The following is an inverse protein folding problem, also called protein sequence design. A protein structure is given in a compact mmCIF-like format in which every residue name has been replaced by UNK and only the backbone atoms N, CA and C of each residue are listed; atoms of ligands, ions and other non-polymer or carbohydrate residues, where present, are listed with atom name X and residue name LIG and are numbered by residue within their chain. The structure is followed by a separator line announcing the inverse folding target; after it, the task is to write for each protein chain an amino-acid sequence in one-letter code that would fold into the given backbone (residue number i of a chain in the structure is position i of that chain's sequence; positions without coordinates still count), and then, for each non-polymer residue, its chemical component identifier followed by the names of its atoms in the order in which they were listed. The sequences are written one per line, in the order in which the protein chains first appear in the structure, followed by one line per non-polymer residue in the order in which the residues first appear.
data_IF_400499318661
#
_entry.id   IF_400499318661
#
_cell.length_a   1.000
_cell.length_b   1.000
_cell.length_c   1.000
_cell.angle_alpha   90.00
_cell.angle_beta   90.00
_cell.angle_gamma   90.00
#
_symmetry.space_group_name_H-M   'P 1'
#
loop_
_entity.id
_entity.type
_entity.pdbx_description
1 polymer ?
#
# COMPACT_ATOMS: atom_id res chain seq x y z
N UNK A 1 47.83 -5.65 -70.96
CA UNK A 1 49.08 -5.30 -71.69
C UNK A 1 50.61 -5.35 -71.17
N UNK A 2 50.75 -5.07 -69.65
CA UNK A 2 52.01 -5.59 -68.97
C UNK A 2 52.75 -6.40 -69.56
N UNK A 3 52.00 -7.37 -69.30
CA UNK A 3 52.20 -9.27 -69.98
C UNK A 3 52.67 -9.16 -71.36
N UNK A 4 52.42 -8.42 -72.31
CA UNK A 4 52.52 -8.71 -73.94
C UNK A 4 53.53 -7.53 -74.04
N UNK A 5 54.09 -6.59 -73.34
CA UNK A 5 54.82 -5.71 -73.16
C UNK A 5 56.49 -6.83 -72.68
N UNK A 6 56.56 -7.65 -71.65
CA UNK A 6 57.12 -7.86 -71.15
C UNK A 6 57.74 -9.30 -71.65
N UNK A 7 56.89 -10.00 -72.73
CA UNK A 7 56.83 -10.88 -74.10
C UNK A 7 57.80 -10.98 -74.80
N UNK A 8 57.40 -9.29 -75.58
CA UNK A 8 58.23 -8.93 -76.63
C UNK A 8 59.71 -8.26 -76.15
N UNK A 9 60.10 -7.66 -75.20
CA UNK A 9 61.29 -7.58 -74.56
C UNK A 9 61.74 -8.86 -74.19
N UNK A 10 61.60 -10.20 -73.49
CA UNK A 10 62.06 -11.17 -73.70
C UNK A 10 62.53 -12.11 -75.01
N UNK A 11 61.63 -11.53 -76.22
CA UNK A 11 62.13 -12.01 -77.80
C UNK A 11 62.79 -11.20 -78.20
N UNK A 12 62.63 -10.00 -78.06
CA UNK A 12 64.00 -8.79 -78.37
C UNK A 12 65.38 -9.50 -77.53
N UNK A 13 65.65 -9.86 -76.92
CA UNK A 13 66.75 -10.14 -75.87
C UNK A 13 67.45 -11.62 -76.37
N UNK A 14 66.66 -12.49 -76.73
CA UNK A 14 66.93 -13.71 -77.37
C UNK A 14 67.37 -13.83 -78.52
N UNK A 15 66.70 -12.87 -79.15
CA UNK A 15 67.06 -12.18 -80.99
C UNK A 15 68.23 -11.87 -81.05
N UNK A 16 68.31 -11.21 -79.84
CA UNK A 16 69.91 -10.30 -79.95
C UNK A 16 71.19 -11.04 -79.46
N UNK A 17 71.00 -12.04 -78.34
CA UNK A 17 71.52 -13.04 -78.20
C UNK A 17 71.86 -13.83 -79.45
N UNK A 18 70.89 -14.32 -79.81
CA UNK A 18 71.09 -15.31 -80.88
C UNK A 18 71.95 -14.58 -82.52
N UNK A 19 72.04 -13.38 -82.55
CA UNK A 19 72.61 -12.81 -83.84
C UNK A 19 74.08 -12.35 -83.37
N UNK A 20 74.41 -12.68 -82.00
CA UNK A 20 75.75 -12.50 -81.60
C UNK A 20 76.42 -13.55 -81.30
N UNK A 21 75.88 -14.66 -81.11
CA UNK A 21 76.51 -15.84 -80.82
C UNK A 21 77.28 -16.45 -82.03
N UNK A 22 78.78 -16.77 -82.36
CA UNK A 22 79.01 -17.41 -83.07
C UNK A 22 79.21 -18.61 -83.71
N UNK A 23 78.87 -19.83 -82.43
CA UNK A 23 78.70 -21.22 -82.05
C UNK A 23 77.22 -21.20 -82.43
N UNK A 24 76.59 -21.99 -83.34
CA UNK A 24 75.40 -22.12 -83.57
C UNK A 24 75.08 -23.31 -83.26
N UNK A 25 75.99 -24.23 -82.10
CA UNK A 25 75.96 -25.53 -81.74
C UNK A 25 76.24 -25.87 -80.01
N UNK A 26 76.80 -24.60 -79.82
CA UNK A 26 76.75 -24.17 -78.28
C UNK A 26 74.92 -23.53 -77.98
N UNK A 27 74.85 -22.33 -78.81
CA UNK A 27 73.43 -21.63 -78.06
C UNK A 27 72.32 -22.74 -78.42
N UNK A 28 72.48 -23.26 -79.44
CA UNK A 28 71.23 -24.53 -79.20
C UNK A 28 71.16 -25.08 -77.87
N UNK A 29 71.90 -25.52 -77.44
CA UNK A 29 72.05 -26.36 -75.64
C UNK A 29 71.99 -25.13 -74.70
N UNK A 30 72.00 -23.81 -74.62
CA UNK A 30 71.55 -22.59 -74.06
C UNK A 30 70.61 -21.90 -73.91
N UNK A 31 69.78 -22.19 -75.20
CA UNK A 31 68.82 -21.76 -75.64
C UNK A 31 67.50 -23.23 -75.10
N UNK A 32 67.64 -24.30 -75.73
CA UNK A 32 66.64 -25.31 -75.03
C UNK A 32 67.03 -25.56 -73.42
N UNK A 33 68.01 -24.92 -72.85
CA UNK A 33 68.33 -25.20 -71.09
C UNK A 33 67.38 -23.96 -70.59
N UNK A 34 67.71 -22.74 -71.60
CA UNK A 34 66.83 -21.30 -71.07
C UNK A 34 65.24 -21.73 -71.30
N UNK A 35 64.35 -22.36 -72.53
CA UNK A 35 63.15 -22.65 -72.41
C UNK A 35 62.85 -23.49 -71.73
N UNK A 36 63.54 -24.62 -71.71
CA UNK A 36 63.18 -25.76 -70.85
C UNK A 36 63.07 -25.08 -69.10
N UNK A 37 63.53 -24.18 -68.98
CA UNK A 37 63.54 -23.32 -67.05
C UNK A 37 62.07 -22.86 -67.68
N UNK A 38 61.82 -22.03 -68.38
CA UNK A 38 61.02 -21.56 -68.55
C UNK A 38 59.22 -21.60 -68.90
N UNK A 39 59.97 -23.19 -69.26
CA UNK A 39 58.59 -24.36 -69.67
C UNK A 39 58.35 -24.67 -68.67
N UNK A 40 59.23 -24.89 -67.89
CA UNK A 40 59.00 -25.48 -66.05
C UNK A 40 58.51 -24.51 -65.36
N UNK A 41 59.18 -23.27 -65.53
CA UNK A 41 58.23 -22.10 -64.34
C UNK A 41 56.82 -21.80 -64.85
N UNK A 42 56.64 -21.80 -66.24
CA UNK A 42 55.18 -21.58 -66.69
C UNK A 42 54.68 -22.95 -66.78
N UNK A 43 55.13 -24.38 -66.28
CA UNK A 43 53.92 -25.13 -65.80
C UNK A 43 54.05 -24.79 -64.46
N UNK A 44 55.06 -24.69 -63.60
CA UNK A 44 54.74 -24.26 -62.47
C UNK A 44 53.69 -23.67 -62.15
N UNK A 45 53.75 -22.44 -62.92
CA UNK A 45 52.74 -21.42 -62.58
C UNK A 45 51.34 -21.43 -62.84
N UNK A 46 51.29 -22.31 -64.39
CA UNK A 46 49.96 -23.06 -64.77
C UNK A 46 48.99 -24.17 -63.51
N UNK A 47 50.22 -24.85 -62.91
CA UNK A 47 50.56 -26.34 -61.62
C UNK A 47 49.50 -25.59 -60.68
N UNK A 48 49.97 -24.17 -60.27
CA UNK A 48 49.17 -23.42 -59.18
C UNK A 48 48.15 -22.27 -59.32
N UNK A 49 48.04 -22.31 -60.90
CA UNK A 49 46.69 -21.32 -61.13
C UNK A 49 45.61 -21.85 -61.63
N UNK A 50 45.21 -23.40 -61.10
CA UNK A 50 44.22 -23.65 -60.93
C UNK A 50 43.56 -23.93 -59.53
N UNK A 51 43.93 -23.91 -59.07
CA UNK A 51 43.60 -23.27 -57.35
C UNK A 51 42.87 -22.47 -56.98
N UNK A 52 42.85 -21.56 -57.72
CA UNK A 52 42.24 -20.39 -57.71
C UNK A 52 40.38 -20.21 -56.86
N UNK A 53 40.13 -21.10 -58.08
CA UNK A 53 38.63 -21.32 -57.39
C UNK A 53 37.91 -21.78 -55.87
N UNK A 54 39.12 -23.02 -55.56
CA UNK A 54 39.08 -23.49 -54.19
C UNK A 54 39.22 -22.40 -53.24
N UNK A 55 40.50 -22.02 -53.17
CA UNK A 55 40.77 -20.48 -51.94
C UNK A 55 39.72 -19.62 -52.29
N UNK A 56 39.08 -18.98 -53.44
CA UNK A 56 37.72 -18.14 -53.23
C UNK A 56 36.59 -18.41 -53.10
N UNK A 57 36.40 -19.95 -53.31
CA UNK A 57 35.18 -20.24 -52.64
C UNK A 57 35.03 -20.51 -50.51
N UNK A 58 36.40 -20.90 -50.50
CA UNK A 58 36.99 -20.64 -49.05
C UNK A 58 36.88 -19.75 -48.29
N UNK A 59 37.56 -18.87 -48.90
CA UNK A 59 37.29 -17.33 -48.47
C UNK A 59 36.52 -16.83 -48.40
N UNK A 60 35.18 -16.94 -49.82
CA UNK A 60 33.68 -16.45 -49.68
C UNK A 60 32.91 -17.05 -48.77
N UNK A 61 33.28 -18.30 -48.39
CA UNK A 61 32.78 -18.93 -46.77
C UNK A 61 33.10 -18.44 -45.66
N UNK A 62 33.92 -18.13 -45.51
CA UNK A 62 34.72 -17.70 -44.56
C UNK A 62 34.25 -15.98 -44.34
N UNK A 63 34.02 -15.19 -44.97
CA UNK A 63 33.36 -14.21 -45.03
C UNK A 63 32.11 -14.10 -44.68
N UNK A 64 31.21 -14.89 -45.06
CA UNK A 64 29.70 -15.09 -44.35
C UNK A 64 30.18 -15.79 -43.00
N UNK A 65 30.34 -17.01 -42.74
CA UNK A 65 30.86 -17.03 -41.56
C UNK A 65 31.59 -15.95 -40.23
N UNK A 66 32.16 -14.73 -40.81
CA UNK A 66 32.52 -13.80 -40.22
C UNK A 66 31.34 -12.58 -40.06
N UNK A 67 30.70 -12.39 -41.01
CA UNK A 67 29.79 -11.45 -41.45
C UNK A 67 28.44 -12.27 -39.73
N UNK A 68 27.87 -13.76 -40.33
CA UNK A 68 27.05 -14.28 -39.19
C UNK A 68 27.09 -14.01 -37.76
N UNK A 69 28.88 -14.08 -37.93
CA UNK A 69 29.27 -14.12 -36.68
C UNK A 69 28.76 -13.07 -35.81
N UNK A 70 29.33 -11.47 -36.49
CA UNK A 70 29.27 -10.44 -35.91
C UNK A 70 27.54 -9.93 -35.46
N UNK A 71 26.90 -10.63 -36.54
CA UNK A 71 25.31 -10.32 -36.38
C UNK A 71 24.74 -11.21 -35.11
N UNK A 72 25.52 -12.45 -34.93
CA UNK A 72 25.49 -12.88 -33.15
C UNK A 72 25.69 -12.00 -32.21
N UNK A 73 26.81 -11.11 -32.68
CA UNK A 73 27.70 -10.54 -31.38
C UNK A 73 26.72 -9.63 -31.20
N UNK A 74 26.28 -8.78 -32.12
CA UNK A 74 25.37 -7.11 -32.15
C UNK A 74 23.82 -8.01 -31.39
N UNK A 75 23.70 -9.13 -31.83
CA UNK A 75 22.27 -9.55 -30.91
C UNK A 75 22.30 -10.12 -29.77
N UNK A 76 23.56 -10.85 -29.04
CA UNK A 76 24.00 -11.01 -27.98
C UNK A 76 24.58 -9.85 -27.16
N UNK A 77 24.83 -8.38 -27.94
CA UNK A 77 24.95 -7.29 -26.95
C UNK A 77 23.66 -6.51 -26.98
N UNK A 78 23.17 -6.66 -27.85
CA UNK A 78 21.48 -5.72 -27.29
C UNK A 78 20.61 -6.96 -26.08
N UNK A 79 20.88 -8.22 -26.60
CA UNK A 79 19.89 -8.94 -25.34
C UNK A 79 20.87 -8.74 -23.80
N UNK A 80 21.99 -8.52 -23.93
CA UNK A 80 22.68 -8.04 -22.75
C UNK A 80 22.41 -6.44 -22.15
N UNK A 81 22.22 -5.90 -22.91
CA UNK A 81 21.83 -4.43 -22.78
C UNK A 81 20.49 -4.56 -22.40
N UNK A 82 19.33 -5.27 -23.13
CA UNK A 82 17.90 -5.66 -22.08
C UNK A 82 18.03 -6.20 -20.86
N UNK A 83 18.85 -7.26 -20.44
CA UNK A 83 19.27 -8.18 -19.53
C UNK A 83 19.55 -7.14 -18.59
N UNK A 84 20.64 -6.19 -18.71
CA UNK A 84 20.73 -5.82 -17.71
C UNK A 84 19.79 -4.40 -17.16
N UNK A 85 19.10 -3.60 -18.37
CA UNK A 85 18.09 -2.79 -17.75
C UNK A 85 17.11 -3.91 -17.04
N UNK A 86 16.36 -4.94 -17.12
CA UNK A 86 15.80 -5.67 -16.63
C UNK A 86 16.56 -5.73 -14.84
N UNK A 87 17.50 -5.90 -14.63
CA UNK A 87 18.31 -6.08 -13.64
C UNK A 87 18.30 -4.74 -12.62
N UNK A 88 18.57 -3.96 -13.39
CA UNK A 88 18.53 -2.26 -12.53
C UNK A 88 16.98 -2.42 -12.27
N UNK A 89 16.12 -2.38 -13.43
CA UNK A 89 14.40 -1.90 -12.45
C UNK A 89 14.13 -3.00 -11.36
N UNK A 90 14.99 -4.31 -11.35
CA UNK A 90 13.88 -5.55 -10.54
C UNK A 90 14.95 -4.51 -9.21
N UNK A 91 16.32 -4.57 -9.20
CA UNK A 91 17.10 -3.81 -8.01
C UNK A 91 16.10 -2.62 -7.28
N UNK A 92 15.77 -1.12 -8.22
CA UNK A 92 15.00 -0.67 -7.93
C UNK A 92 13.92 -0.66 -6.99
N UNK A 93 12.94 -2.08 -7.50
CA UNK A 93 11.94 -2.97 -7.19
C UNK A 93 12.18 -3.22 -5.84
N UNK A 94 12.99 -4.11 -5.74
CA UNK A 94 13.84 -4.14 -4.39
C UNK A 94 13.98 -3.63 -3.12
N UNK A 95 14.50 -2.04 -3.76
CA UNK A 95 14.79 -1.20 -2.72
C UNK A 95 13.37 -0.66 -1.99
N UNK A 96 12.56 -0.42 -3.12
CA UNK A 96 11.34 -0.25 -2.42
C UNK A 96 10.24 -0.68 -1.96
N UNK A 97 10.13 -2.15 -2.20
CA UNK A 97 9.81 -3.18 -1.46
C UNK A 97 10.09 -2.95 0.23
N UNK A 98 11.55 -2.97 0.39
CA UNK A 98 12.21 -3.36 1.66
C UNK A 98 11.76 -1.85 2.42
N UNK A 99 12.10 -0.44 1.70
CA UNK A 99 11.27 0.89 2.43
C UNK A 99 9.52 0.69 2.92
N UNK A 100 8.84 0.14 2.17
CA UNK A 100 7.73 -0.33 2.54
C UNK A 100 7.44 -1.36 3.52
N UNK A 101 8.21 -2.79 3.53
CA UNK A 101 8.31 -2.99 4.88
C UNK A 101 8.88 -2.36 5.86
N UNK A 102 9.86 -2.06 5.59
CA UNK A 102 9.92 -1.26 7.04
C UNK A 102 9.24 -0.48 7.92
N UNK A 103 8.14 0.66 6.49
CA UNK A 103 7.18 1.39 6.85
C UNK A 103 5.82 0.50 7.71
N UNK A 104 6.19 -1.04 7.20
CA UNK A 104 4.41 -1.48 7.40
C UNK A 104 4.76 -2.01 9.01
N UNK A 105 6.41 -2.60 8.62
CA UNK A 105 6.60 -2.88 10.19
C UNK A 105 6.80 -1.51 11.42
N UNK A 106 6.79 -0.58 11.53
CA UNK A 106 6.59 -0.08 12.27
C UNK A 106 5.36 0.65 12.76
N UNK A 107 4.48 0.70 11.50
CA UNK A 107 3.35 0.85 11.84
C UNK A 107 2.33 -0.29 12.69
N UNK A 108 3.05 -1.30 11.87
CA UNK A 108 2.59 -2.35 13.36
C UNK A 108 2.61 -2.67 14.89
N UNK A 109 3.97 -2.38 14.80
CA UNK A 109 4.38 -1.87 15.84
C UNK A 109 3.86 -1.05 16.88
N UNK A 110 3.38 -0.02 16.35
CA UNK A 110 2.96 1.33 17.08
C UNK A 110 1.34 0.28 17.20
N UNK A 111 0.76 -0.02 16.27
CA UNK A 111 -0.85 -0.39 16.40
C UNK A 111 -0.80 -1.64 17.74
N UNK A 112 0.54 -2.22 18.01
CA UNK A 112 0.55 -3.45 18.58
C UNK A 112 0.54 -2.93 20.18
N UNK A 113 0.79 -1.53 20.53
CA UNK A 113 1.18 -1.06 21.88
C UNK A 113 0.08 -0.07 21.78
N UNK A 114 -0.65 0.46 20.56
CA UNK A 114 -1.93 0.77 21.00
C UNK A 114 -3.27 -0.55 21.38
N UNK A 115 -2.86 -1.31 21.01
CA UNK A 115 -3.80 -2.78 21.44
C UNK A 115 -3.64 -3.05 22.89
N UNK A 116 -2.37 -3.58 23.24
CA UNK A 116 -2.17 -3.63 24.44
C UNK A 116 -2.81 -1.86 25.41
N UNK A 117 -2.53 -1.00 25.52
CA UNK A 117 -2.93 -0.12 26.16
C UNK A 117 -4.38 -0.15 26.06
N UNK A 118 -4.95 -0.25 25.16
CA UNK A 118 -6.39 -0.16 24.93
C UNK A 118 -6.99 -1.34 25.44
N UNK A 119 -6.49 -3.00 25.67
CA UNK A 119 -6.97 -3.86 26.26
C UNK A 119 -6.55 -3.29 27.69
N UNK A 120 -5.51 -3.15 28.35
CA UNK A 120 -5.48 -2.25 29.85
C UNK A 120 -6.75 -1.38 30.41
N UNK A 121 -7.06 -0.61 29.27
CA UNK A 121 -8.21 0.62 29.72
C UNK A 121 -9.01 -0.25 29.80
N UNK A 122 -9.26 -1.10 29.03
CA UNK A 122 -10.37 -2.06 28.72
C UNK A 122 -10.77 -3.02 30.42
N UNK A 123 -9.56 -3.43 31.09
CA UNK A 123 -9.64 -4.30 32.11
C UNK A 123 -9.88 -3.53 33.22
N UNK A 124 -9.21 -2.04 33.55
CA UNK A 124 -9.68 -1.10 34.31
C UNK A 124 -10.83 -0.53 33.95
N UNK A 125 -11.72 -0.39 33.35
CA UNK A 125 -12.57 -0.03 33.37
C UNK A 125 -13.68 -0.66 33.65
N UNK A 126 -13.69 -2.05 33.02
CA UNK A 126 -14.38 -3.06 34.00
C UNK A 126 -14.00 -3.64 35.44
N UNK A 127 -13.20 -3.04 36.07
CA UNK A 127 -13.09 -3.35 37.26
C UNK A 127 -13.90 -2.10 38.06
N UNK A 128 -13.67 -0.42 37.77
CA UNK A 128 -14.24 0.38 38.03
C UNK A 128 -15.62 0.48 38.07
N UNK A 129 -16.43 -0.43 37.03
CA UNK A 129 -17.92 -0.75 36.65
C UNK A 129 -18.09 -1.82 37.80
N UNK A 130 -17.86 -2.41 38.40
CA UNK A 130 -17.89 -3.36 38.63
C UNK A 130 -18.17 -2.43 40.71
N UNK A 131 -16.67 -1.94 40.82
CA UNK A 131 -17.00 -1.36 42.11
C UNK A 131 -18.02 -0.54 42.35
N UNK A 132 -18.23 0.06 41.46
CA UNK A 132 -19.76 1.29 40.92
C UNK A 132 -20.70 0.32 40.98
N UNK A 133 -21.01 -0.78 40.47
CA UNK A 133 -22.55 -1.50 40.78
C UNK A 133 -22.09 -1.55 41.86
N UNK A 134 -21.19 -2.74 42.62
CA UNK A 134 -21.12 -2.94 44.60
C UNK A 134 -21.76 -1.84 45.15
N UNK A 135 -21.13 -0.36 45.01
CA UNK A 135 -21.30 0.60 45.31
C UNK A 135 -23.15 1.27 45.37
N UNK A 136 -23.23 1.42 44.11
CA UNK A 136 -25.00 1.40 44.15
C UNK A 136 -25.65 0.79 45.10
N UNK A 137 -25.84 -0.90 44.63
CA UNK A 137 -26.63 -1.82 46.10
C UNK A 137 -26.20 -1.13 46.87
N UNK A 138 -25.32 -0.95 47.69
CA UNK A 138 -24.76 -0.75 49.19
C UNK A 138 -25.70 0.76 49.20
N UNK A 139 -25.79 1.67 48.41
CA UNK A 139 -26.76 2.57 49.09
C UNK A 139 -27.68 2.52 48.86
N UNK A 140 -28.35 1.57 47.67
CA UNK A 140 -30.03 0.66 47.62
C UNK A 140 -30.27 0.20 49.28
N UNK A 141 -29.34 -0.16 49.59
CA UNK A 141 -29.51 -0.83 50.48
C UNK A 141 -29.63 0.05 51.87
N UNK A 142 -28.85 1.29 52.20
CA UNK A 142 -28.54 2.00 53.00
C UNK A 142 -30.36 2.70 53.25
N UNK A 143 -30.63 3.08 51.85
CA UNK A 143 -31.84 3.78 51.34
C UNK A 143 -32.80 3.25 51.85
N UNK A 144 -32.91 2.06 51.71
CA UNK A 144 -34.05 1.41 52.15
C UNK A 144 -33.98 1.24 53.85
N UNK A 145 -32.72 1.09 54.46
CA UNK A 145 -32.84 0.97 55.92
C UNK A 145 -33.52 2.52 56.70
N UNK A 146 -32.52 3.73 55.95
CA UNK A 146 -33.39 4.86 56.44
C UNK A 146 -34.81 5.26 55.99
N UNK A 147 -35.35 4.23 55.15
CA UNK A 147 -36.92 5.08 54.68
C UNK A 147 -37.53 3.88 56.20
N UNK A 148 -37.18 2.67 56.34
CA UNK A 148 -38.09 2.25 57.32
C UNK A 148 -37.87 2.66 58.73
N UNK A 149 -36.23 3.21 59.28
CA UNK A 149 -36.49 3.98 60.25
C UNK A 149 -37.11 5.60 60.22
N UNK A 150 -36.99 6.12 59.42
CA UNK A 150 -38.13 6.99 59.37
C UNK A 150 -39.75 7.16 59.65
N UNK A 151 -39.91 5.23 58.91
CA UNK A 151 -41.41 4.94 59.14
C UNK A 151 -41.53 5.00 60.85
N UNK A 152 -40.56 4.57 61.36
CA UNK A 152 -40.53 4.02 62.80
C UNK A 152 -40.95 5.13 63.60
N UNK A 153 -40.00 5.99 63.52
CA UNK A 153 -39.86 7.02 64.63
C UNK A 153 -41.12 7.97 63.95
N UNK A 154 -41.59 7.91 62.74
CA UNK A 154 -42.71 8.79 62.53
C UNK A 154 -44.37 8.32 63.11
N UNK A 155 -43.92 7.01 63.24
CA UNK A 155 -45.03 6.29 64.47
C UNK A 155 -44.77 6.18 65.49
N UNK A 156 -43.61 6.36 66.43
CA UNK A 156 -42.78 6.81 67.73
C UNK A 156 -43.80 8.44 68.27
N UNK A 157 -43.68 9.04 66.90
CA UNK A 157 -44.28 10.77 66.89
C UNK A 157 -45.63 11.00 67.34
N UNK A 158 -46.33 10.17 66.35
CA UNK A 158 -47.63 10.23 66.55
C UNK A 158 -48.43 9.54 68.02
N UNK A 159 -47.68 8.34 68.00
CA UNK A 159 -47.82 7.97 69.69
C UNK A 159 -47.78 8.57 71.16
N UNK A 160 -46.61 9.72 70.45
CA UNK A 160 -46.32 10.23 71.56
C UNK A 160 -47.67 11.80 71.44
N UNK A 161 -47.57 12.22 70.45
CA UNK A 161 -48.92 13.27 70.15
C UNK A 161 -49.78 12.94 70.88
N UNK A 162 -50.38 11.25 70.85
CA UNK A 162 -51.82 10.90 71.28
C UNK A 162 -51.79 10.78 72.70
N UNK A 163 -50.77 10.85 73.25
CA UNK A 163 -50.57 10.18 74.92
C UNK A 163 -50.66 11.95 75.08
N UNK A 164 -50.18 13.31 74.64
CA UNK A 164 -50.18 14.18 75.08
C UNK A 164 -51.30 15.14 75.17
N UNK A 165 -52.55 15.17 74.15
CA UNK A 165 -53.88 15.08 74.17
C UNK A 165 -54.45 14.60 75.20
N UNK A 166 -54.63 13.80 75.92
CA UNK A 166 -55.31 12.75 76.69
C UNK A 166 -54.94 13.89 77.97
N UNK A 167 -53.92 14.81 78.11
CA UNK A 167 -53.53 15.54 79.23
C UNK A 167 -53.50 16.99 79.56
N UNK A 168 -54.05 17.45 78.54
CA UNK A 168 -54.39 19.47 78.37
C UNK A 168 -55.73 19.03 77.65
N UNK A 169 -57.01 19.01 78.68
CA UNK A 169 -57.79 19.94 78.65
C UNK A 169 -58.52 20.81 79.92
N UNK A 170 -57.91 21.74 80.08
CA UNK A 170 -58.76 23.02 80.68
C UNK A 170 -58.02 24.03 80.21
N UNK A 171 -59.05 24.77 79.29
CA UNK A 171 -58.72 26.43 79.55
C UNK A 171 -58.48 27.52 78.51
N UNK A 172 -59.08 27.67 77.34
CA UNK A 172 -59.91 28.75 77.25
C UNK A 172 -58.85 29.49 76.25
N UNK A 173 -59.15 29.82 74.67
CA UNK A 173 -59.44 31.02 74.33
C UNK A 173 -59.35 31.79 74.41
N UNK A 174 -58.41 32.94 74.20
CA UNK A 174 -58.41 34.35 72.73
C UNK A 174 -57.50 34.90 72.24
N UNK A 175 -57.75 35.00 70.88
CA UNK A 175 -57.04 36.49 69.67
C UNK A 175 -56.58 37.50 70.80
N UNK A 176 -55.88 37.93 69.74
CA UNK A 176 -55.45 39.22 69.34
C UNK A 176 -54.28 39.99 69.43
N UNK A 177 -53.28 39.83 67.69
CA UNK A 177 -52.81 40.77 67.32
C UNK A 177 -51.41 41.52 68.24
N UNK A 178 -50.31 42.15 67.31
CA UNK A 178 -49.88 43.30 66.79
C UNK A 178 -48.23 43.40 67.52
N UNK A 179 -46.96 42.76 66.53
CA UNK A 179 -46.12 44.33 66.17
C UNK A 179 -45.33 44.93 67.47
N UNK A 180 -43.93 44.32 67.01
CA UNK A 180 -42.93 45.32 66.66
C UNK A 180 -41.55 44.92 66.89
N UNK A 181 -40.90 45.03 65.70
CA UNK A 181 -39.66 44.96 65.74
C UNK A 181 -38.23 44.80 66.68
N UNK A 182 -37.44 43.99 66.26
CA UNK A 182 -35.71 44.12 67.02
C UNK A 182 -34.84 43.33 67.10
N UNK A 183 -33.95 43.32 65.91
CA UNK A 183 -32.73 43.15 66.14
C UNK A 183 -31.68 41.68 65.96
N UNK A 184 -31.41 41.21 64.45
CA UNK A 184 -29.93 40.84 63.75
C UNK A 184 -30.07 39.75 64.90
N UNK A 185 -28.96 39.01 63.87
CA UNK A 185 -28.39 39.04 62.73
C UNK A 185 -28.03 37.40 62.12
N UNK A 186 -27.93 37.30 60.63
CA UNK A 186 -26.63 36.03 60.18
C UNK A 186 -27.86 34.97 60.07
N UNK A 187 -27.76 34.37 58.92
CA UNK A 187 -26.44 34.12 58.12
C UNK A 187 -26.72 33.32 55.98
N UNK A 188 -27.54 33.80 55.50
CA UNK A 188 -27.09 32.63 54.18
C UNK A 188 -28.05 31.44 53.67
N UNK A 189 -28.92 31.45 52.77
CA UNK A 189 -28.85 30.58 51.33
C UNK A 189 -29.61 29.41 52.04
N UNK A 190 -30.95 29.24 51.39
CA UNK A 190 -31.57 29.02 50.28
C UNK A 190 -30.33 27.87 49.19
N UNK A 191 -30.76 26.68 48.71
CA UNK A 191 -32.04 26.80 48.33
C UNK A 191 -32.61 25.12 47.89
N UNK A 192 -33.59 24.37 48.33
CA UNK A 192 -34.62 23.43 47.50
C UNK A 192 -34.68 22.28 46.74
N UNK A 193 -34.68 21.19 47.69
CA UNK A 193 -36.11 20.13 46.95
C UNK A 193 -37.12 20.85 45.54
N UNK A 194 -37.09 19.91 44.73
CA UNK A 194 -38.11 18.85 44.85
C UNK A 194 -38.05 18.37 43.03
N UNK A 195 -38.86 16.91 42.78
CA UNK A 195 -39.75 15.87 42.31
C UNK A 195 -39.06 15.65 40.84
N UNK A 196 -39.20 14.60 40.76
CA UNK A 196 -40.70 13.24 40.70
C UNK A 196 -41.27 13.85 38.93
N UNK A 197 -40.32 11.80 38.47
CA UNK A 197 -41.39 11.52 37.50
C UNK A 197 -42.23 11.46 36.28
N UNK A 198 -41.78 10.44 35.60
CA UNK A 198 -42.86 10.06 34.21
C UNK A 198 -42.34 10.35 32.72
N UNK A 199 -42.54 9.32 32.35
CA UNK A 199 -42.93 8.66 31.11
C UNK A 199 -43.83 8.52 29.95
N UNK A 200 -43.04 7.68 28.66
CA UNK A 200 -43.53 6.74 27.55
C UNK A 200 -44.22 8.10 26.81
N UNK A 201 -43.92 7.92 25.64
CA UNK A 201 -44.56 7.51 24.17
C UNK A 201 -43.94 6.99 23.10
N UNK A 202 -44.02 5.84 22.93
CA UNK A 202 -43.72 5.05 21.39
C UNK A 202 -44.80 5.68 20.54
N UNK A 203 -44.06 5.95 19.27
CA UNK A 203 -44.37 5.33 18.02
C UNK A 203 -43.58 4.65 16.71
N UNK A 204 -43.16 3.42 16.92
CA UNK A 204 -42.44 3.03 15.57
C UNK A 204 -42.79 3.06 14.53
N UNK A 205 -41.49 3.64 13.21
CA UNK A 205 -41.44 3.23 11.99
C UNK A 205 -40.40 3.03 11.80
N UNK A 206 -39.64 1.50 11.88
CA UNK A 206 -39.69 0.15 10.94
C UNK A 206 -38.60 1.02 9.84
N UNK A 207 -37.65 1.13 9.78
CA UNK A 207 -36.92 0.20 8.87
C UNK A 207 -35.73 -0.02 9.35
N UNK A 208 -35.22 -1.12 9.81
CA UNK A 208 -34.51 -1.96 9.49
C UNK A 208 -32.99 -1.37 9.59
N UNK A 209 -32.68 -1.07 11.25
CA UNK A 209 -30.94 -1.41 11.89
C UNK A 209 -30.65 -2.37 11.50
N UNK A 210 -30.05 -2.99 10.47
CA UNK A 210 -29.74 -4.32 10.53
C UNK A 210 -27.77 -4.48 10.51
N UNK A 211 -27.43 -4.83 12.18
CA UNK A 211 -26.11 -4.83 12.28
C UNK A 211 -25.65 -5.92 11.37
N UNK A 212 -26.02 -5.83 10.16
CA UNK A 212 -25.13 -6.82 9.49
C UNK A 212 -23.24 -6.26 9.48
N UNK A 213 -22.51 -6.58 10.27
CA UNK A 213 -21.25 -7.00 10.64
C UNK A 213 -21.09 -8.00 8.93
N UNK A 214 -20.84 -7.76 8.05
CA UNK A 214 -20.46 -8.42 7.15
C UNK A 214 -20.35 -8.22 5.58
N UNK A 215 -20.69 -6.76 5.35
CA UNK A 215 -20.31 -6.46 3.95
C UNK A 215 -19.60 -5.04 3.83
N UNK A 216 -18.72 -4.78 3.40
CA UNK A 216 -17.97 -2.96 3.45
C UNK A 216 -19.20 -2.81 1.91
N UNK A 217 -20.48 -2.68 1.99
CA UNK A 217 -21.21 -1.95 1.03
C UNK A 217 -21.78 -0.30 1.20
N UNK A 218 -21.20 -0.23 1.76
CA UNK A 218 -21.45 1.09 2.35
C UNK A 218 -21.27 2.39 2.08
N UNK A 219 -21.56 3.12 0.53
CA UNK A 219 -20.51 3.90 -0.07
C UNK A 219 -20.64 5.63 0.44
N UNK A 220 -19.43 6.33 0.49
CA UNK A 220 -18.71 7.40 0.87
C UNK A 220 -18.34 7.81 -0.55
N UNK A 221 -19.80 9.22 -0.61
CA UNK A 221 -19.28 10.05 -1.40
C UNK A 221 -17.98 11.08 -1.74
N UNK A 222 -17.93 11.57 -2.32
CA UNK A 222 -16.80 13.19 -2.34
C UNK A 222 -17.27 14.21 -1.54
N UNK A 223 -18.73 14.03 -1.26
CA UNK A 223 -19.22 15.33 -0.75
C UNK A 223 -19.33 15.41 0.41
N UNK A 224 -18.68 13.84 1.27
CA UNK A 224 -18.82 13.84 2.87
C UNK A 224 -20.23 13.55 3.14
N UNK A 225 -20.94 12.19 2.22
CA UNK A 225 -22.05 11.99 2.69
C UNK A 225 -22.32 10.15 2.17
N UNK A 226 -22.62 9.46 3.35
CA UNK A 226 -22.62 7.91 2.91
C UNK A 226 -24.06 7.88 2.82
N UNK A 227 -23.59 6.44 2.03
CA UNK A 227 -25.01 6.00 1.58
C UNK A 227 -25.28 4.70 2.16
N UNK A 228 -26.18 3.80 2.46
CA UNK A 228 -26.44 2.48 2.80
C UNK A 228 -26.94 1.52 1.37
N UNK A 229 -26.82 0.41 1.69
CA UNK A 229 -27.34 -0.56 0.41
C UNK A 229 -29.06 -0.46 0.61
N UNK A 230 -29.80 -0.60 -0.35
CA UNK A 230 -31.33 -0.57 -0.02
C UNK A 230 -31.88 1.49 0.22
N UNK A 231 -30.92 2.09 0.33
CA UNK A 231 -31.23 3.91 0.34
C UNK A 231 -31.64 4.30 -0.84
N UNK A 232 -32.47 5.12 -0.45
CA UNK A 232 -32.87 6.13 -2.02
C UNK A 232 -32.07 6.55 -2.72
N UNK A 233 -30.34 6.85 -2.52
CA UNK A 233 -29.41 7.77 -3.58
C UNK A 233 -28.48 6.23 -3.69
N UNK A 234 -28.79 5.57 -2.67
CA UNK A 234 -27.13 4.40 -3.27
C UNK A 234 -27.06 3.78 -4.61
N UNK A 235 -27.45 3.87 -5.38
CA UNK A 235 -27.52 3.79 -7.04
C UNK A 235 -27.66 4.59 -7.96
N UNK A 236 -27.62 6.02 -7.25
CA UNK A 236 -27.16 6.88 -8.01
C UNK A 236 -25.67 7.52 -7.47
N UNK A 237 -25.46 6.78 -6.61
CA UNK A 237 -24.02 7.74 -6.13
C UNK A 237 -23.21 6.86 -7.04
N UNK A 238 -22.41 7.92 -7.85
CA UNK A 238 -21.02 7.14 -8.94
C UNK A 238 -19.98 7.73 -8.02
N UNK A 239 -19.83 8.88 -7.54
CA UNK A 239 -18.76 9.24 -6.80
C UNK A 239 -18.11 8.45 -5.66
N UNK A 240 -17.67 7.62 -5.61
CA UNK A 240 -17.70 6.87 -4.23
C UNK A 240 -16.18 7.32 -3.74
N UNK A 241 -15.71 7.86 -3.10
CA UNK A 241 -14.61 8.27 -2.28
C UNK A 241 -13.76 6.77 -1.63
N UNK A 242 -14.79 6.64 -0.75
CA UNK A 242 -14.34 5.34 0.15
C UNK A 242 -15.77 4.55 0.29
N UNK A 243 -15.16 3.03 0.83
CA UNK A 243 -16.39 1.76 1.21
C UNK A 243 -16.31 1.91 2.71
N UNK A 244 -17.37 1.67 3.44
CA UNK A 244 -17.15 1.39 4.53
C UNK A 244 -18.01 -0.09 4.74
N UNK A 245 -18.00 -0.24 6.37
CA UNK A 245 -18.42 -1.63 6.53
C UNK A 245 -19.65 -1.47 7.92
N UNK A 246 -19.75 -0.25 8.35
CA UNK A 246 -20.20 0.28 8.46
C UNK A 246 -21.00 1.66 8.84
N UNK A 247 -22.51 2.39 9.39
CA UNK A 247 -22.63 3.65 9.82
C UNK A 247 -21.94 3.89 10.11
N UNK A 248 -21.43 3.94 11.50
CA UNK A 248 -20.33 4.37 12.71
C UNK A 248 -19.04 4.41 12.10
N UNK A 249 -18.68 3.53 11.33
CA UNK A 249 -17.18 3.19 10.91
C UNK A 249 -17.53 4.87 9.70
N UNK A 250 -18.24 5.16 8.68
CA UNK A 250 -18.21 6.10 7.85
C UNK A 250 -18.29 7.54 8.66
N UNK A 251 -19.25 7.20 9.75
CA UNK A 251 -19.75 9.24 10.85
C UNK A 251 -18.02 8.99 11.52
N UNK A 252 -17.58 8.31 11.74
CA UNK A 252 -16.14 8.07 12.58
C UNK A 252 -15.13 9.01 11.14
N UNK A 253 -15.51 8.76 9.81
CA UNK A 253 -14.09 8.92 8.67
C UNK A 253 -14.73 10.36 8.87
N UNK A 254 -15.75 10.70 8.89
CA UNK A 254 -16.06 12.40 8.91
C UNK A 254 -17.48 12.00 7.97
N UNK A 255 -17.90 10.49 7.45
CA UNK A 255 -18.73 11.35 6.66
C UNK A 255 -20.33 11.67 7.46
N UNK A 256 -21.57 12.22 6.81
CA UNK A 256 -22.83 11.97 7.44
C UNK A 256 -23.90 11.68 6.39
N UNK A 257 -25.04 10.83 7.04
CA UNK A 257 -26.18 11.06 6.53
C UNK A 257 -26.89 12.01 5.21
N UNK A 258 -27.54 11.13 4.33
CA UNK A 258 -28.23 12.08 3.49
C UNK A 258 -29.61 12.66 3.97
N UNK A 259 -29.47 14.28 3.75
CA UNK A 259 -30.72 15.06 4.31
C UNK A 259 -32.15 14.59 3.16
N UNK A 260 -33.12 14.19 4.11
CA UNK A 260 -34.24 13.35 3.52
C UNK A 260 -35.09 14.82 3.60
#
# INVERSE_FOLDING_TARGET
MIEALIALLFLAVIGYLWFRSKDKKVWKKVVYSILGVFAFLTFIGIALGDSDANVQQSLDEELEKSEKLTATISELEESNSTLQEEFDDLESTIIELNEEIITIENEHEKLQKDYESLQKKNKELKEDYKSAEEENESLSENIEQLKDEKASLKKKLEEKETTTTSSANTQDKNTSESKSSGNTNSTSSNSSTTTQASSSSTTSDDSSGETEAGSCDIKGSNSGIYHVPGSTYYNQTKNVAQWFCSTTEAENAGYRAPKR
#
